data_IF_329816187174
#
_entry.id   IF_329816187174
#
_cell.length_a   1.000
_cell.length_b   1.000
_cell.length_c   1.000
_cell.angle_alpha   90.00
_cell.angle_beta   90.00
_cell.angle_gamma   90.00
#
_symmetry.space_group_name_H-M   'P 1'
#
loop_
_entity.id
_entity.type
_entity.pdbx_description
1 polymer ?
#
# COMPACT_ATOMS: atom_id res chain seq x y z
N UNK A 1 -13.52 14.58 23.70
CA UNK A 1 -13.54 13.35 23.55
C UNK A 1 -12.80 12.67 22.66
N UNK A 2 -12.86 11.50 23.12
CA UNK A 2 -12.25 10.01 21.99
C UNK A 2 -13.50 9.99 21.69
N UNK A 3 -13.41 9.97 20.19
CA UNK A 3 -15.35 10.03 19.47
C UNK A 3 -15.18 8.43 18.63
N UNK A 4 -14.05 7.46 19.45
CA UNK A 4 -13.88 5.83 18.97
C UNK A 4 -14.00 5.05 19.98
N UNK A 5 -15.20 4.21 21.25
CA UNK A 5 -14.11 3.98 22.17
C UNK A 5 -13.53 2.70 21.51
N UNK A 6 -13.44 2.37 20.49
CA UNK A 6 -12.91 1.24 19.84
C UNK A 6 -11.76 1.43 19.42
N UNK A 7 -11.13 2.49 18.83
CA UNK A 7 -9.55 3.23 18.30
C UNK A 7 -8.65 3.43 19.44
N UNK A 8 -8.47 2.55 20.22
CA UNK A 8 -7.38 2.43 21.15
C UNK A 8 -6.00 2.58 20.45
N UNK A 9 -4.89 3.22 21.76
CA UNK A 9 -3.90 3.23 21.05
C UNK A 9 -2.75 1.95 21.12
N UNK A 10 -3.39 0.90 21.61
CA UNK A 10 -3.16 -0.63 21.86
C UNK A 10 -3.40 -1.30 20.66
N UNK A 11 -4.64 -1.13 20.14
CA UNK A 11 -5.36 -1.29 19.12
C UNK A 11 -3.99 -1.13 17.81
N UNK A 12 -4.17 0.43 17.45
CA UNK A 12 -2.93 1.08 16.78
C UNK A 12 -1.52 0.52 16.49
N UNK A 13 -1.38 0.57 17.87
CA UNK A 13 -0.28 -0.23 18.24
C UNK A 13 -0.33 -1.96 17.58
N UNK A 14 -0.67 -2.57 17.78
CA UNK A 14 -1.32 -3.80 17.27
C UNK A 14 -1.50 -4.16 15.63
N UNK A 15 -2.13 -3.17 15.16
CA UNK A 15 -1.49 -2.89 13.96
C UNK A 15 -0.58 -2.39 13.27
N UNK A 16 0.14 -1.19 13.60
CA UNK A 16 1.65 -1.37 13.17
C UNK A 16 2.68 -2.48 13.44
N UNK A 17 2.28 -2.85 14.78
CA UNK A 17 3.60 -4.64 15.02
C UNK A 17 2.82 -5.33 13.76
N UNK A 18 1.33 -5.59 13.04
CA UNK A 18 0.94 -6.39 12.42
C UNK A 18 1.81 -6.76 10.95
N UNK A 19 1.51 -5.47 10.44
CA UNK A 19 2.31 -4.56 8.92
C UNK A 19 3.82 -5.18 9.22
N UNK A 20 4.64 -4.83 10.23
CA UNK A 20 5.93 -4.73 10.45
C UNK A 20 6.31 -6.47 10.60
N UNK A 21 5.95 -6.85 11.75
CA UNK A 21 5.80 -8.60 11.66
C UNK A 21 5.41 -9.03 10.39
N UNK A 22 4.58 -9.01 9.81
CA UNK A 22 3.90 -9.63 8.37
C UNK A 22 5.20 -9.57 7.79
N UNK A 23 5.69 -8.51 7.21
CA UNK A 23 6.62 -7.96 5.99
C UNK A 23 7.80 -8.92 6.63
N UNK A 24 8.65 -8.50 7.61
CA UNK A 24 9.58 -9.57 8.24
C UNK A 24 9.74 -10.88 8.13
N UNK A 25 8.36 -11.65 8.36
CA UNK A 25 7.69 -13.17 8.47
C UNK A 25 8.28 -13.47 7.08
N UNK A 26 7.70 -12.93 6.27
CA UNK A 26 7.71 -13.15 4.59
C UNK A 26 9.56 -12.72 4.54
N UNK A 27 10.25 -12.01 4.68
CA UNK A 27 11.44 -12.26 4.17
C UNK A 27 12.29 -13.20 4.80
N UNK A 28 12.16 -13.39 6.08
CA UNK A 28 12.63 -14.66 6.89
C UNK A 28 12.60 -15.82 6.51
N UNK A 29 11.22 -16.09 6.03
CA UNK A 29 10.70 -17.28 5.42
C UNK A 29 11.49 -17.16 4.18
N UNK A 30 11.81 -16.39 3.47
CA UNK A 30 11.74 -16.00 1.60
C UNK A 30 10.81 -16.08 1.20
N UNK A 31 9.78 -15.97 1.01
CA UNK A 31 8.60 -15.85 0.73
C UNK A 31 8.92 -14.99 -0.52
N UNK A 32 7.51 -15.72 -1.79
CA UNK A 32 7.53 -14.64 -3.12
C UNK A 32 7.10 -13.54 -2.85
N UNK A 33 7.13 -12.60 -3.27
CA UNK A 33 6.85 -11.14 -3.32
C UNK A 33 5.10 -11.02 -3.53
N UNK A 34 4.45 -11.86 -3.93
CA UNK A 34 3.04 -12.23 -3.92
C UNK A 34 2.38 -12.53 -2.52
N UNK A 35 3.16 -13.38 -1.64
CA UNK A 35 2.66 -13.34 -0.36
C UNK A 35 2.50 -12.13 0.33
N UNK A 36 2.64 -11.17 -0.32
CA UNK A 36 2.77 -9.61 0.89
C UNK A 36 1.31 -9.08 0.35
N UNK A 37 0.75 -9.71 -0.47
CA UNK A 37 -0.76 -9.68 -1.44
C UNK A 37 -1.93 -10.42 -0.73
N UNK A 38 -0.79 -11.72 -0.64
CA UNK A 38 -2.19 -12.87 -0.89
C UNK A 38 -1.93 -13.88 0.41
N UNK A 39 -1.08 -13.48 1.61
CA UNK A 39 -0.85 -14.07 2.72
C UNK A 39 -2.11 -14.46 2.96
N UNK A 40 -2.18 -15.52 3.50
CA UNK A 40 -3.08 -16.33 4.50
C UNK A 40 -2.98 -16.25 5.82
N UNK A 41 -1.89 -15.98 6.18
CA UNK A 41 -1.71 -15.73 7.93
C UNK A 41 -1.09 -14.37 8.16
N UNK A 42 -1.50 -13.98 9.53
CA UNK A 42 -1.56 -12.07 10.22
C UNK A 42 -0.65 -12.60 11.66
N UNK A 43 0.10 -11.37 12.20
CA UNK A 43 0.38 -11.11 13.21
C UNK A 43 -0.72 -10.32 13.93
N UNK A 44 -1.45 -11.23 14.89
CA UNK A 44 -2.34 -10.52 16.02
C UNK A 44 -1.89 -10.76 17.41
N UNK A 45 -2.08 -10.00 17.87
CA UNK A 45 -2.50 -9.89 19.83
C UNK A 45 -3.99 -10.02 20.13
N UNK A 46 -4.72 -9.84 21.45
CA UNK A 46 -5.87 -10.23 21.84
C UNK A 46 -6.81 -9.01 21.20
N UNK A 47 -6.72 -8.05 21.37
CA UNK A 47 -7.36 -7.04 20.86
C UNK A 47 -7.69 -6.90 19.08
N UNK A 48 -6.33 -6.79 18.28
CA UNK A 48 -6.71 -7.28 16.44
C UNK A 48 -7.34 -8.28 16.51
N UNK A 49 -7.49 -9.03 16.96
CA UNK A 49 -7.79 -10.42 17.06
C UNK A 49 -9.12 -10.60 17.35
N UNK A 50 -9.44 -9.56 18.35
CA UNK A 50 -11.10 -9.46 18.52
C UNK A 50 -11.80 -8.22 17.47
N UNK A 51 -11.16 -7.31 17.19
CA UNK A 51 -11.40 -6.44 15.89
C UNK A 51 -11.17 -7.29 14.48
N UNK A 52 -10.44 -8.26 13.99
CA UNK A 52 -11.11 -9.03 13.04
C UNK A 52 -11.50 -10.54 13.18
N UNK A 53 -12.15 -10.47 14.39
CA UNK A 53 -13.00 -11.87 14.99
C UNK A 53 -12.59 -13.31 14.53
N UNK A 54 -10.90 -13.21 14.65
CA UNK A 54 -10.16 -14.46 15.13
C UNK A 54 -10.49 -14.88 16.45
N UNK A 55 -10.62 -16.13 16.84
CA UNK A 55 -10.74 -16.91 17.94
C UNK A 55 -9.06 -17.54 18.54
N UNK A 56 -9.12 -18.05 19.64
CA UNK A 56 -8.39 -18.47 19.88
C UNK A 56 -6.98 -17.77 20.30
N UNK A 57 -6.88 -16.32 20.42
CA UNK A 57 -6.03 -15.62 20.83
C UNK A 57 -5.90 -14.56 21.84
N UNK A 58 -4.93 -15.00 23.11
CA UNK A 58 -5.23 -14.12 24.10
C UNK A 58 -3.65 -12.97 24.52
N UNK A 59 -3.73 -12.52 25.62
CA UNK A 59 -2.83 -11.46 25.87
C UNK A 59 -2.21 -10.69 24.76
N UNK A 60 -1.48 -9.44 25.42
CA UNK A 60 -0.95 -8.50 24.46
C UNK A 60 0.60 -9.42 23.35
N UNK A 61 0.97 -10.41 23.31
CA UNK A 61 1.61 -10.53 22.12
C UNK A 61 1.13 -10.85 21.01
N UNK A 62 1.89 -10.59 19.79
CA UNK A 62 1.64 -10.68 18.83
C UNK A 62 1.79 -12.35 18.41
N UNK A 63 1.14 -13.12 17.65
CA UNK A 63 1.33 -14.15 17.15
C UNK A 63 0.81 -14.50 15.85
N UNK A 64 1.44 -15.38 15.30
CA UNK A 64 1.16 -15.54 13.68
C UNK A 64 -0.11 -16.55 13.66
N UNK A 65 -1.11 -16.30 13.39
CA UNK A 65 -2.53 -17.25 13.11
C UNK A 65 -2.83 -17.18 11.59
N UNK A 66 -3.87 -17.94 10.98
CA UNK A 66 -4.35 -18.18 9.55
C UNK A 66 -5.55 -17.33 9.43
N UNK A 67 -5.47 -16.62 8.81
CA UNK A 67 -7.04 -16.04 8.38
C UNK A 67 -8.35 -16.63 7.94
N UNK A 68 -9.12 -17.06 8.71
CA UNK A 68 -10.65 -17.92 8.29
C UNK A 68 -11.14 -17.25 7.32
N UNK A 69 -10.90 -15.89 7.01
CA UNK A 69 -11.90 -15.16 5.72
C UNK A 69 -10.84 -14.52 4.71
N UNK A 70 -11.01 -15.10 3.60
CA UNK A 70 -10.09 -14.85 2.39
C UNK A 70 -10.39 -13.33 2.28
N UNK A 71 -11.24 -12.03 2.73
CA UNK A 71 -11.29 -10.52 2.60
C UNK A 71 -9.96 -10.17 2.96
N UNK A 72 -9.69 -10.76 4.34
CA UNK A 72 -8.74 -9.82 5.33
C UNK A 72 -7.15 -10.43 4.70
N UNK A 73 -7.05 -11.37 3.39
CA UNK A 73 -5.63 -11.76 3.04
C UNK A 73 -4.79 -10.64 2.49
N UNK A 74 -3.60 -10.47 3.56
CA UNK A 74 -2.56 -9.83 2.55
C UNK A 74 -2.70 -8.13 3.20
N UNK A 75 -1.84 -7.54 2.32
CA UNK A 75 -2.01 -6.01 2.60
C UNK A 75 -3.07 -5.21 2.75
N UNK A 76 -3.97 -5.75 1.64
CA UNK A 76 -4.86 -5.11 1.21
C UNK A 76 -6.51 -5.40 2.67
N UNK A 77 -6.12 -6.39 3.44
CA UNK A 77 -7.16 -6.99 4.52
C UNK A 77 -6.64 -5.94 5.67
N UNK A 78 -5.35 -5.30 5.74
CA UNK A 78 -4.94 -5.19 7.25
C UNK A 78 -5.30 -3.59 7.17
N UNK A 79 -5.70 -3.45 8.82
CA UNK A 79 -6.32 -2.21 8.90
C UNK A 79 -5.44 -0.98 9.37
N UNK A 80 -4.41 -1.21 9.24
CA UNK A 80 -3.60 0.05 9.75
C UNK A 80 -3.62 0.47 8.08
N UNK A 81 -3.46 -0.43 7.02
CA UNK A 81 -3.54 0.63 6.07
C UNK A 81 -4.88 0.64 5.24
N UNK A 82 -6.05 0.13 5.12
CA UNK A 82 -7.20 0.84 5.69
C UNK A 82 -7.47 2.24 6.18
N UNK A 83 -6.83 1.85 7.27
CA UNK A 83 -7.26 3.55 8.29
C UNK A 83 -6.47 4.81 7.17
N UNK A 84 -4.74 4.26 7.29
CA UNK A 84 -4.29 5.53 6.43
C UNK A 84 -4.58 5.93 5.46
N UNK A 85 -4.88 4.93 4.41
CA UNK A 85 -5.85 5.69 3.66
C UNK A 85 -6.75 5.84 3.14
N UNK A 86 -7.61 6.25 4.21
CA UNK A 86 -9.21 6.98 4.42
C UNK A 86 -9.05 8.28 5.13
N UNK A 87 -10.36 8.87 5.63
CA UNK A 87 -10.15 10.46 6.54
C UNK A 87 -10.87 9.89 7.56
N UNK A 88 -10.70 10.42 8.81
CA UNK A 88 -11.31 10.62 9.94
C UNK A 88 -12.71 10.37 9.07
N UNK A 89 -13.48 9.07 9.97
CA UNK A 89 -15.36 8.82 9.72
C UNK A 89 -15.39 8.82 8.30
N UNK A 90 -14.38 8.56 7.69
CA UNK A 90 -15.43 8.14 6.07
C UNK A 90 -14.25 7.71 5.23
N UNK A 91 -14.83 6.46 4.11
CA UNK A 91 -13.47 6.25 3.36
C UNK A 91 -13.44 6.94 2.21
N UNK A 92 -12.17 6.48 1.39
CA UNK A 92 -11.99 7.21 0.37
C UNK A 92 -11.11 6.69 -0.67
N UNK A 93 -12.18 6.01 -1.35
CA UNK A 93 -11.97 5.52 -2.49
C UNK A 93 -10.27 6.09 -3.24
N UNK A 94 -10.25 7.11 -3.78
CA UNK A 94 -9.26 8.29 -4.38
C UNK A 94 -8.19 7.66 -3.90
N UNK A 95 -8.15 8.27 -2.69
CA UNK A 95 -6.77 8.10 -1.58
C UNK A 95 -6.18 6.72 -1.72
N UNK A 96 -7.19 5.40 -1.78
CA UNK A 96 -6.97 4.09 -1.86
C UNK A 96 -6.47 3.53 -3.31
N UNK A 97 -7.14 3.86 -3.86
CA UNK A 97 -6.46 3.55 -5.72
C UNK A 97 -5.42 4.80 -5.67
N UNK A 98 -5.21 5.42 -5.61
CA UNK A 98 -3.67 6.58 -5.33
C UNK A 98 -2.44 5.77 -4.71
N UNK A 99 -3.13 5.39 -3.20
CA UNK A 99 -2.04 4.93 -2.32
C UNK A 99 -1.79 3.40 -3.15
N UNK A 100 -2.58 2.85 -3.93
CA UNK A 100 -2.04 1.26 -4.66
C UNK A 100 -1.07 2.08 -5.66
N UNK A 101 -1.44 2.82 -6.90
CA UNK A 101 -0.51 3.26 -7.95
C UNK A 101 1.14 3.89 -7.55
N UNK A 102 0.80 4.90 -6.65
CA UNK A 102 1.72 5.25 -6.26
C UNK A 102 2.75 4.48 -5.20
N UNK A 103 2.18 3.93 -3.29
CA UNK A 103 3.11 3.24 -3.50
C UNK A 103 3.19 1.80 -3.75
N UNK A 104 2.35 1.24 -3.89
CA UNK A 104 2.54 -0.39 -4.26
C UNK A 104 3.06 -0.76 -6.37
N UNK A 105 2.65 -0.09 -6.88
CA UNK A 105 2.57 -0.13 -8.74
C UNK A 105 3.63 0.78 -9.10
N UNK A 106 4.25 2.22 -8.03
CA UNK A 106 5.09 2.93 -8.47
C UNK A 106 4.69 3.74 -9.88
N UNK A 107 3.19 3.78 -9.92
CA UNK A 107 2.89 4.57 -11.25
C UNK A 107 1.86 5.72 -10.74
N UNK A 108 2.59 6.88 -10.04
CA UNK A 108 1.47 7.78 -9.27
C UNK A 108 0.54 8.56 -10.30
N UNK A 109 -0.38 8.77 -10.03
CA UNK A 109 -1.60 10.07 -10.78
C UNK A 109 -1.17 10.94 -10.56
N UNK A 110 -0.84 11.91 -11.63
CA UNK A 110 -0.26 13.16 -12.36
C UNK A 110 -1.08 14.17 -10.70
N UNK A 111 -0.66 15.24 -10.47
CA UNK A 111 -1.27 15.86 -9.44
C UNK A 111 -2.54 16.32 -10.60
N UNK A 112 -3.75 16.82 -9.40
CA UNK A 112 -5.36 16.77 -10.27
C UNK A 112 -4.96 18.46 -10.37
N UNK A 113 -5.66 18.55 -11.58
CA UNK A 113 -5.74 20.02 -12.53
C UNK A 113 -6.29 21.06 -11.26
N UNK A 114 -5.69 22.65 -11.73
CA UNK A 114 -5.97 23.19 -10.44
C UNK A 114 -7.55 23.45 -10.50
N UNK A 115 -8.25 23.38 -11.49
CA UNK A 115 -9.28 23.57 -11.76
C UNK A 115 -10.69 21.77 -11.39
N UNK A 116 -9.93 20.96 -10.86
CA UNK A 116 -10.24 20.22 -10.42
C UNK A 116 -11.46 20.08 -9.35
N UNK A 117 -11.58 21.08 -8.80
CA UNK A 117 -12.86 21.27 -8.19
C UNK A 117 -13.21 20.46 -6.93
N UNK A 118 -14.01 20.93 -6.05
CA UNK A 118 -15.22 19.39 -5.77
C UNK A 118 -15.47 19.23 -6.61
N UNK A 119 -16.57 18.37 -6.14
CA UNK A 119 -17.65 17.47 -6.91
C UNK A 119 -18.77 19.11 -6.64
N UNK A 120 -19.76 19.35 -7.91
CA UNK A 120 -20.63 20.70 -8.17
C UNK A 120 -21.60 20.06 -7.08
N UNK A 121 -21.77 21.27 -5.95
CA UNK A 121 -22.51 21.15 -5.24
C UNK A 121 -23.50 20.32 -5.28
N UNK A 122 -24.86 20.12 -6.32
CA UNK A 122 -25.68 20.10 -6.35
C UNK A 122 -25.48 18.27 -6.78
N UNK A 123 -24.23 17.21 -7.27
CA UNK A 123 -23.78 16.06 -7.11
C UNK A 123 -23.70 15.74 -5.67
N UNK A 124 -22.93 16.29 -4.86
CA UNK A 124 -22.36 16.31 -3.52
C UNK A 124 -23.99 16.48 -2.85
N UNK A 125 -24.48 17.24 -2.84
CA UNK A 125 -25.58 17.28 -1.69
C UNK A 125 -26.50 16.13 -2.19
N UNK A 126 -26.77 15.99 -3.41
CA UNK A 126 -27.63 14.67 -3.87
C UNK A 126 -27.73 12.81 -3.18
N UNK A 127 -28.36 13.34 -2.19
CA UNK A 127 -28.99 11.79 -1.24
C UNK A 127 -28.87 10.66 -2.02
N UNK A 128 -29.78 10.90 -3.64
CA UNK A 128 -29.95 9.79 -3.87
C UNK A 128 -28.96 8.89 -4.97
N UNK A 129 -27.63 9.91 -4.96
CA UNK A 129 -26.62 9.04 -5.58
C UNK A 129 -25.65 8.50 -4.56
N UNK A 130 -25.06 7.09 -4.80
CA UNK A 130 -24.09 6.89 -4.23
C UNK A 130 -22.83 7.92 -4.81
N UNK A 131 -21.97 7.26 -3.69
CA UNK A 131 -20.18 8.68 -3.59
C UNK A 131 -19.38 7.37 -5.29
N UNK A 132 -19.72 6.11 -5.73
CA UNK A 132 -19.13 5.74 -7.02
C UNK A 132 -20.20 6.50 -8.24
N UNK A 133 -21.44 6.71 -8.02
CA UNK A 133 -22.16 7.64 -9.18
C UNK A 133 -21.93 9.14 -8.99
N UNK A 134 -21.62 9.43 -8.40
CA UNK A 134 -20.94 10.62 -7.99
C UNK A 134 -19.32 11.53 -8.48
N UNK A 135 -18.71 10.46 -8.74
CA UNK A 135 -17.40 10.58 -9.29
C UNK A 135 -17.62 9.95 -10.40
N UNK A 136 -18.41 9.35 -10.60
CA UNK A 136 -18.51 8.75 -12.14
C UNK A 136 -18.64 9.79 -12.81
N UNK A 137 -19.95 10.33 -12.92
CA UNK A 137 -20.44 11.45 -13.30
C UNK A 137 -19.24 12.99 -13.24
N UNK A 138 -18.24 12.85 -12.71
CA UNK A 138 -17.26 13.94 -12.37
C UNK A 138 -16.23 13.32 -13.35
N UNK A 139 -16.05 11.88 -13.49
CA UNK A 139 -14.74 11.44 -14.05
C UNK A 139 -15.51 11.16 -15.89
N UNK A 140 -16.67 11.89 -16.01
CA UNK A 140 -17.16 11.48 -17.48
C UNK A 140 -16.46 13.18 -18.08
N UNK A 141 -15.71 14.19 -17.91
CA UNK A 141 -14.54 14.65 -17.90
C UNK A 141 -13.77 13.89 -18.69
N UNK A 142 -13.11 13.81 -20.07
CA UNK A 142 -11.82 13.43 -20.67
C UNK A 142 -10.73 13.79 -19.95
N UNK A 143 -10.80 14.68 -19.55
CA UNK A 143 -9.39 14.88 -18.75
C UNK A 143 -9.28 14.34 -17.35
N UNK A 144 -10.39 14.24 -16.84
CA UNK A 144 -10.01 13.31 -15.37
C UNK A 144 -10.55 12.28 -15.53
N UNK A 145 -11.08 11.59 -16.78
CA UNK A 145 -11.23 10.05 -17.07
C UNK A 145 -9.97 9.40 -17.38
N UNK A 146 -8.63 9.74 -17.72
CA UNK A 146 -7.46 9.72 -18.28
C UNK A 146 -6.26 8.57 -17.07
N UNK A 147 -6.99 9.23 -15.60
CA UNK A 147 -6.36 9.08 -14.90
C UNK A 147 -7.02 8.25 -13.64
N UNK A 148 -8.54 8.67 -13.67
CA UNK A 148 -9.84 7.63 -12.86
C UNK A 148 -9.63 6.62 -13.55
N UNK A 149 -10.20 5.84 -14.54
CA UNK A 149 -10.21 5.06 -15.44
C UNK A 149 -9.09 3.84 -14.52
N UNK A 150 -7.86 4.09 -14.14
CA UNK A 150 -7.11 2.87 -13.60
C UNK A 150 -7.21 3.26 -11.74
N UNK A 151 -6.97 4.63 -10.97
CA UNK A 151 -7.04 4.69 -10.06
C UNK A 151 -8.29 4.12 -9.11
N UNK A 152 -9.82 4.84 -9.76
CA UNK A 152 -10.68 4.73 -9.10
C UNK A 152 -11.80 2.66 -9.03
N UNK A 153 -11.20 2.20 -9.90
CA UNK A 153 -11.52 0.86 -9.71
C UNK A 153 -10.85 0.00 -8.72
N UNK A 154 -9.91 0.67 -8.63
CA UNK A 154 -8.50 0.30 -7.83
C UNK A 154 -9.45 0.56 -6.21
N UNK A 155 -9.66 1.58 -6.29
CA UNK A 155 -10.20 2.52 -4.90
C UNK A 155 -11.63 1.56 -4.46
N UNK A 156 -12.31 1.67 -5.42
CA UNK A 156 -13.65 0.96 -5.17
C UNK A 156 -13.47 -0.22 -4.88
N UNK A 157 -12.82 -1.25 -5.49
CA UNK A 157 -12.61 -2.99 -4.42
C UNK A 157 -12.53 -2.58 -3.56
N UNK A 158 -12.27 -1.77 -3.07
CA UNK A 158 -11.71 -1.49 -1.03
C UNK A 158 -12.79 -1.18 -0.26
N UNK A 159 -13.91 -0.70 -1.24
CA UNK A 159 -14.64 -0.01 -0.27
C UNK A 159 -16.16 -0.78 0.67
N UNK A 160 -16.04 -2.31 0.52
CA UNK A 160 -17.15 -3.03 1.84
C UNK A 160 -15.65 -3.12 3.11
N UNK A 161 -14.64 -2.19 3.48
CA UNK A 161 -14.19 -1.45 4.34
C UNK A 161 -14.26 -0.15 4.74
N UNK A 162 -14.76 -0.19 6.30
CA UNK A 162 -15.44 0.89 6.13
C UNK A 162 -13.79 1.88 6.74
N UNK A 163 -13.76 3.40 6.96
CA UNK A 163 -12.50 3.88 7.19
C UNK A 163 -11.61 3.73 8.40
N UNK A 164 -12.12 2.58 8.93
CA UNK A 164 -11.02 1.67 10.28
C UNK A 164 -10.85 0.34 9.43
N UNK A 165 -11.11 -0.17 8.59
CA UNK A 165 -10.88 -1.51 8.29
C UNK A 165 -11.87 -2.31 8.58
N UNK A 166 -13.22 -2.41 9.24
CA UNK A 166 -14.26 -3.36 9.09
C UNK A 166 -14.84 -3.51 8.29
N UNK A 167 -15.34 -4.61 7.85
CA UNK A 167 -16.34 -5.16 7.24
C UNK A 167 -17.52 -4.71 7.13
N UNK A 168 -17.84 -4.00 5.74
CA UNK A 168 -19.75 -3.56 5.18
C UNK A 168 -20.60 -4.12 4.28
N UNK A 169 -21.44 -4.29 4.11
CA UNK A 169 -22.47 -5.19 3.27
C UNK A 169 -22.56 -4.11 2.18
N UNK A 170 -22.81 -2.95 2.98
CA UNK A 170 -23.74 -1.29 2.93
C UNK A 170 -23.21 -0.17 3.29
N UNK A 171 -23.43 1.21 2.72
CA UNK A 171 -23.28 2.62 2.82
C UNK A 171 -24.48 3.31 2.51
N UNK A 172 -24.96 4.40 3.90
CA UNK A 172 -25.94 4.43 3.87
C UNK A 172 -27.37 4.05 3.58
N UNK A 173 -27.26 2.80 3.66
CA UNK A 173 -28.61 1.66 3.72
C UNK A 173 -28.83 1.60 1.75
N UNK A 174 -27.75 1.22 1.51
CA UNK A 174 -27.27 0.82 -0.18
C UNK A 174 -25.88 -0.08 -0.04
N UNK A 175 -26.46 -1.15 -0.85
CA UNK A 175 -25.39 -2.13 -0.76
C UNK A 175 -24.40 -1.47 -1.99
N UNK A 176 -22.89 -1.67 -1.64
CA UNK A 176 -21.45 -1.23 -2.00
C UNK A 176 -21.24 -1.81 -2.96
N UNK A 177 -20.64 -1.25 -4.13
CA UNK A 177 -20.72 -1.82 -5.51
C UNK A 177 -19.21 -1.70 -5.43
N UNK A 178 -18.24 -3.47 -5.14
CA UNK A 178 -16.83 -3.26 -5.16
C UNK A 178 -16.42 -3.85 -6.53
N UNK A 179 -17.63 -3.37 -7.94
CA UNK A 179 -16.98 -4.08 -9.00
C UNK A 179 -15.66 -3.28 -9.92
N UNK A 180 -14.43 -3.29 -10.29
CA UNK A 180 -13.82 -2.16 -11.19
C UNK A 180 -13.15 -2.93 -12.12
N UNK A 181 -13.07 -2.34 -13.05
CA UNK A 181 -12.61 -2.81 -14.44
C UNK A 181 -11.35 -1.83 -14.74
N UNK A 182 -10.03 -2.78 -14.88
CA UNK A 182 -8.75 -1.71 -15.54
C UNK A 182 -8.59 -1.50 -17.24
N UNK A 183 -8.24 -0.67 -17.30
CA UNK A 183 -7.55 0.01 -18.87
C UNK A 183 -7.72 -1.40 -19.37
N UNK A 184 -6.95 -2.67 -19.12
CA UNK A 184 -6.60 -3.78 -20.13
C UNK A 184 -7.93 -4.39 -20.31
N UNK A 185 -9.11 -4.00 -19.84
CA UNK A 185 -10.76 -4.82 -19.70
C UNK A 185 -10.78 -5.76 -18.73
N UNK A 186 -9.65 -6.00 -18.26
CA UNK A 186 -9.50 -7.28 -17.00
C UNK A 186 -10.79 -6.71 -15.96
N UNK A 187 -11.53 -7.03 -15.73
CA UNK A 187 -12.83 -7.22 -14.43
C UNK A 187 -12.40 -7.66 -13.06
N UNK A 188 -12.83 -7.53 -11.73
CA UNK A 188 -12.48 -7.88 -11.01
C UNK A 188 -13.70 -7.53 -9.85
N UNK A 189 -13.54 -7.95 -8.91
CA UNK A 189 -14.66 -7.89 -7.95
C UNK A 189 -13.98 -7.49 -5.99
N UNK A 190 -14.54 -6.52 -5.41
CA UNK A 190 -13.21 -6.52 -4.33
C UNK A 190 -12.51 -6.69 -4.09
N UNK A 191 -11.53 -7.28 -2.84
CA UNK A 191 -10.40 -6.58 -2.15
C UNK A 191 -9.66 -8.23 -3.00
N UNK A 192 -10.60 -9.32 -2.95
CA UNK A 192 -9.94 -10.80 -3.56
C UNK A 192 -10.04 -10.50 -5.11
N UNK A 193 -10.63 -10.00 -5.88
CA UNK A 193 -10.20 -9.98 -6.93
C UNK A 193 -9.23 -8.48 -7.57
N UNK A 194 -9.18 -7.68 -6.36
CA UNK A 194 -7.48 -6.96 -6.40
C UNK A 194 -6.69 -7.75 -6.51
N UNK A 195 -6.37 -8.41 -5.63
CA UNK A 195 -5.44 -8.89 -5.31
C UNK A 195 -5.15 -10.07 -6.42
N UNK A 196 -5.97 -11.15 -7.13
CA UNK A 196 -5.45 -11.48 -8.56
C UNK A 196 -5.21 -11.15 -9.48
N UNK A 197 -5.54 -10.09 -9.42
CA UNK A 197 -5.66 -8.87 -10.33
C UNK A 197 -3.81 -8.07 -10.21
N UNK A 198 -3.48 -7.58 -9.23
CA UNK A 198 -2.34 -7.49 -8.48
C UNK A 198 -1.32 -8.69 -9.18
N UNK A 199 -1.43 -9.61 -8.63
CA UNK A 199 -0.27 -10.76 -8.64
C UNK A 199 0.02 -11.38 -10.05
N UNK A 200 -1.49 -11.15 -10.90
CA UNK A 200 -1.89 -11.51 -12.19
C UNK A 200 -1.14 -10.82 -13.30
N UNK A 201 -1.57 -9.45 -12.91
CA UNK A 201 -0.68 -8.48 -14.48
C UNK A 201 0.04 -7.51 -13.99
N UNK A 202 0.12 -6.87 -12.46
CA UNK A 202 1.20 -5.76 -12.06
C UNK A 202 2.05 -6.36 -10.89
N UNK A 203 2.41 -7.54 -10.78
CA UNK A 203 3.75 -8.25 -10.17
C UNK A 203 4.86 -7.62 -10.72
N UNK A 204 5.07 -7.63 -11.75
CA UNK A 204 6.16 -6.84 -11.99
C UNK A 204 6.41 -5.26 -11.94
N UNK A 205 5.17 -4.54 -11.81
CA UNK A 205 5.52 -3.27 -11.15
C UNK A 205 5.33 -3.52 -9.68
N UNK A 206 4.87 -4.06 -8.92
CA UNK A 206 5.10 -4.35 -7.85
C UNK A 206 6.30 -4.62 -7.36
N UNK A 207 7.06 -5.19 -7.87
CA UNK A 207 8.39 -5.56 -8.00
C UNK A 207 9.30 -4.95 -8.13
N UNK A 208 9.07 -4.25 -9.23
CA UNK A 208 10.23 -2.83 -9.39
C UNK A 208 9.57 -1.73 -8.71
N UNK A 209 8.72 -1.31 -7.79
CA UNK A 209 8.23 -0.34 -7.14
C UNK A 209 8.88 -0.93 -5.68
N UNK A 210 8.91 -1.94 -4.97
CA UNK A 210 9.61 -2.88 -3.63
C UNK A 210 11.11 -2.61 -4.13
N UNK A 211 11.48 -2.49 -5.11
CA UNK A 211 13.14 -2.53 -5.57
C UNK A 211 13.48 -0.95 -5.51
N UNK A 212 13.20 -0.32 -6.16
CA UNK A 212 13.18 1.17 -5.82
C UNK A 212 13.11 1.54 -4.08
N UNK A 213 12.15 1.30 -3.40
CA UNK A 213 11.96 1.70 -2.37
C UNK A 213 12.93 1.20 -0.97
N UNK A 214 13.20 -0.22 -1.60
CA UNK A 214 14.13 -0.90 -0.80
C UNK A 214 15.93 -0.28 -0.75
N UNK A 215 15.78 0.16 -1.88
CA UNK A 215 16.92 0.74 -2.51
C UNK A 215 17.47 1.82 -2.21
N UNK A 216 16.68 2.53 -2.10
CA UNK A 216 15.60 4.20 -1.38
C UNK A 216 16.69 4.15 -0.06
N UNK A 217 15.57 3.21 0.59
CA UNK A 217 15.91 2.96 1.77
C UNK A 217 17.57 2.95 2.43
N UNK A 218 18.07 1.56 1.91
CA UNK A 218 19.35 1.18 2.01
C UNK A 218 20.32 2.23 1.89
N UNK A 219 19.92 3.29 1.05
CA UNK A 219 20.86 4.33 0.65
C UNK A 219 20.41 5.51 1.51
N UNK A 220 19.37 5.72 2.30
CA UNK A 220 19.15 6.75 3.18
C UNK A 220 18.93 8.36 2.39
N UNK A 221 18.16 8.11 1.02
CA UNK A 221 18.04 9.12 0.25
C UNK A 221 16.83 8.35 -1.21
N UNK A 222 16.45 9.92 -1.50
CA UNK A 222 15.92 9.66 -3.04
C UNK A 222 16.85 8.67 -3.89
N UNK A 223 16.40 7.88 -5.15
CA UNK A 223 16.67 7.68 -5.81
C UNK A 223 17.40 8.58 -7.24
N UNK A 224 18.09 8.42 -7.96
CA UNK A 224 18.53 9.49 -9.09
C UNK A 224 18.59 9.03 -10.19
N UNK A 225 18.43 9.59 -11.57
CA UNK A 225 18.37 9.09 -13.03
C UNK A 225 19.54 8.42 -12.75
N UNK A 226 20.80 8.05 -12.50
CA UNK A 226 21.72 7.34 -12.25
C UNK A 226 21.70 5.93 -11.32
N UNK A 227 21.10 5.89 -10.56
CA UNK A 227 20.25 4.27 -9.84
C UNK A 227 19.64 3.13 -10.77
N UNK A 228 18.89 3.87 -11.95
CA UNK A 228 18.27 3.41 -12.71
C UNK A 228 19.12 2.10 -13.24
N UNK A 229 19.96 2.02 -13.36
CA UNK A 229 20.89 1.21 -13.97
C UNK A 229 20.83 -0.45 -12.82
N UNK A 230 20.87 0.12 -11.79
CA UNK A 230 20.99 -0.84 -10.63
C UNK A 230 19.50 -1.30 -10.09
N UNK A 231 18.86 -0.55 -10.38
CA UNK A 231 17.17 -1.04 -10.17
C UNK A 231 16.80 -2.22 -11.17
N UNK A 232 17.27 -1.95 -12.21
CA UNK A 232 16.88 -2.50 -13.49
C UNK A 232 17.82 -3.99 -13.35
N UNK A 233 19.07 -3.73 -13.30
CA UNK A 233 19.97 -5.53 -12.80
C UNK A 233 18.98 -5.94 -11.21
N UNK A 234 18.95 -5.02 -9.81
CA UNK A 234 18.21 -6.01 -9.60
C UNK A 234 16.88 -6.91 -9.77
N UNK A 235 16.12 -6.13 -10.55
CA UNK A 235 14.57 -6.63 -10.71
C UNK A 235 14.48 -7.71 -11.98
N UNK A 236 15.61 -8.03 -12.87
CA UNK A 236 16.35 -8.68 -13.24
C UNK A 236 16.34 -10.05 -12.77
N UNK A 237 17.50 -9.87 -11.65
CA UNK A 237 17.61 -11.19 -10.47
C UNK A 237 16.69 -11.76 -9.33
N UNK A 238 16.30 -10.68 -9.50
CA UNK A 238 14.46 -11.11 -8.33
C UNK A 238 13.36 -11.15 -9.26
N UNK A 239 13.13 -11.30 -10.48
CA UNK A 239 12.25 -12.24 -12.08
C UNK A 239 12.50 -13.06 -11.76
N UNK A 240 13.92 -14.03 -11.91
CA UNK A 240 14.24 -15.10 -12.13
C UNK A 240 14.74 -15.58 -11.02
N UNK A 241 14.67 -14.74 -9.89
CA UNK A 241 14.41 -16.44 -8.89
C UNK A 241 12.84 -16.03 -8.07
N UNK A 242 12.12 -15.82 -8.67
CA UNK A 242 10.51 -16.05 -8.40
C UNK A 242 10.32 -15.18 -7.60
N UNK A 243 10.97 -13.90 -7.69
CA UNK A 243 10.38 -12.89 -6.94
C UNK A 243 10.63 -12.92 -5.37
N UNK A 244 11.47 -14.20 -4.93
CA UNK A 244 12.04 -14.65 -3.44
C UNK A 244 12.75 -12.92 -3.00
N UNK A 245 11.93 -13.02 -1.44
CA UNK A 245 12.22 -11.16 -0.74
C UNK A 245 14.05 -11.53 -0.10
N UNK A 246 14.13 -12.42 -0.55
CA UNK A 246 15.73 -12.23 0.50
C UNK A 246 16.84 -12.29 -0.48
N UNK A 247 16.44 -12.81 -2.19
CA UNK A 247 17.11 -11.84 -2.81
C UNK A 247 17.25 -10.59 -3.64
N UNK A 248 15.86 -9.93 -3.59
CA UNK A 248 16.11 -8.35 -2.91
C UNK A 248 16.83 -7.76 -2.38
N UNK A 249 17.14 -8.29 -0.98
CA UNK A 249 17.93 -7.89 -0.05
C UNK A 249 19.31 -7.87 -0.37
N UNK A 250 19.48 -8.95 -0.91
CA UNK A 250 21.33 -9.44 -1.03
C UNK A 250 21.59 -8.47 -2.72
N UNK A 251 20.50 -8.43 -3.51
CA UNK A 251 20.86 -8.04 -4.52
C UNK A 251 20.89 -6.26 -4.33
N UNK A 252 20.15 -5.68 -3.62
CA UNK A 252 20.34 -4.09 -3.14
C UNK A 252 21.44 -4.31 -2.16
N UNK A 253 21.86 -4.50 -1.07
CA UNK A 253 23.14 -5.29 -0.44
C UNK A 253 24.45 -5.09 -1.33
N UNK A 254 24.51 -6.15 -2.48
CA UNK A 254 25.44 -6.49 -3.40
C UNK A 254 25.24 -5.20 -4.45
N UNK A 255 24.52 -4.23 -4.54
CA UNK A 255 24.81 -3.48 -6.05
C UNK A 255 25.65 -2.54 -5.56
N UNK A 256 26.19 -1.81 -6.48
CA UNK A 256 27.48 -0.67 -6.66
C UNK A 256 26.88 1.01 -5.91
N UNK A 257 25.50 0.84 -6.19
CA UNK A 257 24.85 2.19 -5.27
C UNK A 257 25.29 2.00 -3.77
N UNK A 258 24.76 0.92 -3.26
CA UNK A 258 25.06 0.77 -1.68
C UNK A 258 26.40 0.01 -1.44
N UNK A 259 27.28 -0.29 -2.12
CA UNK A 259 28.67 -0.86 -1.78
C UNK A 259 29.64 0.21 -1.81
N UNK A 260 29.31 1.53 -2.49
CA UNK A 260 30.16 2.88 -2.88
C UNK A 260 29.61 4.31 -2.65
N UNK A 261 28.31 3.83 -1.57
CA UNK A 261 27.79 4.98 -1.07
C UNK A 261 28.92 5.61 -0.37
N UNK A 262 29.02 6.90 0.15
CA UNK A 262 29.92 7.65 0.59
C UNK A 262 29.04 8.12 1.73
N UNK A 263 29.28 7.74 3.23
CA UNK A 263 28.53 7.86 4.38
C UNK A 263 28.70 9.28 4.59
N UNK A 264 27.83 10.45 4.72
CA UNK A 264 28.26 11.43 5.38
C UNK A 264 29.00 12.16 6.38
N UNK A 265 29.75 11.00 7.09
CA UNK A 265 30.76 11.44 8.26
C UNK A 265 32.10 11.77 7.68
N UNK A 266 32.22 11.55 6.09
CA UNK A 266 33.68 11.67 5.70
C UNK A 266 33.44 13.08 5.37
N UNK A 267 33.00 13.83 4.70
CA UNK A 267 32.77 15.10 4.56
C UNK A 267 33.17 16.29 5.63
N UNK A 268 33.03 15.95 6.37
CA UNK A 268 33.71 16.88 8.09
C UNK A 268 34.77 17.02 7.93
N UNK A 269 35.19 15.33 8.19
CA UNK A 269 36.53 15.15 8.78
C UNK A 269 37.63 15.48 7.91
N UNK A 270 37.15 15.77 6.68
CA UNK A 270 38.09 15.97 5.60
C UNK A 270 38.37 17.67 5.37
N UNK A 271 37.11 18.53 5.41
CA UNK A 271 37.46 19.46 5.76
C UNK A 271 37.88 20.44 7.20
N UNK A 272 37.68 19.67 8.06
CA UNK A 272 38.63 19.81 9.28
C UNK A 272 40.24 19.61 9.41
N UNK A 273 40.49 18.55 8.64
CA UNK A 273 42.08 18.54 8.11
C UNK A 273 42.53 19.12 7.30
N UNK A 274 42.23 19.42 6.21
CA UNK A 274 42.37 20.99 5.06
C UNK A 274 42.78 22.08 6.10
N UNK A 275 42.20 22.08 7.17
CA UNK A 275 42.01 23.40 7.99
C UNK A 275 42.80 23.64 8.89
N UNK A 276 43.44 22.51 9.38
CA UNK A 276 44.34 21.77 10.50
C UNK A 276 45.94 22.01 9.81
N UNK A 277 45.94 21.93 8.49
CA UNK A 277 47.01 21.38 8.10
C UNK A 277 47.68 22.47 7.09
N UNK A 278 46.83 24.14 7.27
CA UNK A 278 47.02 25.02 6.61
C UNK A 278 47.28 26.10 7.86
N UNK A 279 48.09 25.83 9.32
CA UNK A 279 47.98 26.51 10.29
C UNK A 279 49.54 25.94 10.88
#
# INVERSE_FOLDING_TARGET
>A
PIDNPWCTDTLMTAMKQESAMGFTSLVRKNKPLSDLIQSKTTYVNEELAKFYKLKGVKGNEMRLVAHTDKRRYGLFGQASVLAVTSSPYRTSPIRRGEWILDSLLGTPPPPPPPDAGELDEDIEENRKLTFRQKLEMHSKNPRCYSCHREMDPLGFSLENYDWFGRWRSESRGRSIDSKGRLPSGTEFEGPIGLRDVIVGEKLDDLARQITRKMLSYALGRQLEYYDVPAVRKILKVFKEDNYRLQTLLREVCSSYPFKYRKNPENAELVERKILSDND
#
